data_IF_387029938173
#
_entry.id   IF_387029938173
#
_cell.length_a   1.000
_cell.length_b   1.000
_cell.length_c   1.000
_cell.angle_alpha   90.00
_cell.angle_beta   90.00
_cell.angle_gamma   90.00
#
_symmetry.space_group_name_H-M   'P 1'
#
loop_
_entity.id
_entity.type
_entity.pdbx_description
1 polymer ?
#
# COMPACT_ATOMS: atom_id res chain seq x y z
N UNK A 1 27.19 5.72 11.26
CA UNK A 1 26.50 4.84 11.03
C UNK A 1 24.62 5.63 11.28
N UNK A 2 23.96 4.60 10.42
CA UNK A 2 22.44 4.91 10.13
C UNK A 2 22.11 3.48 10.49
N UNK A 3 20.81 3.58 11.28
CA UNK A 3 20.39 2.75 11.68
C UNK A 3 18.61 2.65 11.11
N UNK A 4 17.95 1.66 10.90
CA UNK A 4 16.44 1.30 10.28
C UNK A 4 15.99 1.01 11.26
N UNK A 5 14.51 1.41 11.59
CA UNK A 5 13.95 0.59 12.27
C UNK A 5 11.97 0.91 11.48
N UNK A 6 11.33 0.02 11.35
CA UNK A 6 10.02 -0.07 10.70
C UNK A 6 8.88 -0.67 11.36
N UNK A 7 7.61 -0.76 11.26
CA UNK A 7 6.51 -0.53 11.83
C UNK A 7 5.26 -0.79 10.82
N UNK A 8 4.28 -1.65 10.92
CA UNK A 8 3.09 -1.35 10.72
C UNK A 8 1.53 -0.22 11.58
N UNK A 9 1.31 0.61 11.51
CA UNK A 9 0.38 1.51 12.40
C UNK A 9 -0.87 0.57 12.37
N UNK A 10 -1.16 -0.44 11.66
CA UNK A 10 -2.48 -1.35 11.95
C UNK A 10 -1.72 -2.50 10.97
N UNK A 11 -2.30 -3.61 11.90
CA UNK A 11 -2.32 -5.06 11.70
C UNK A 11 -3.11 -5.65 11.08
N UNK A 12 -4.33 -4.90 11.49
CA UNK A 12 -5.88 -5.50 10.78
C UNK A 12 -6.32 -4.78 9.83
N UNK A 13 -7.37 -5.12 8.74
CA UNK A 13 -7.89 -4.50 7.81
C UNK A 13 -7.31 -4.50 6.47
N UNK A 14 -7.50 -4.10 5.89
CA UNK A 14 -7.16 -3.46 4.05
C UNK A 14 -6.33 -2.39 4.07
N UNK A 15 -6.00 -1.50 5.38
CA UNK A 15 -5.47 -0.09 5.04
C UNK A 15 -4.81 -0.18 6.27
N UNK A 16 -3.47 0.04 6.12
CA UNK A 16 -2.55 0.37 6.93
C UNK A 16 -1.22 1.56 6.20
N UNK A 17 -0.35 1.72 7.38
CA UNK A 17 0.55 2.79 6.93
C UNK A 17 2.09 2.09 7.58
N UNK A 18 2.79 1.79 6.40
CA UNK A 18 4.14 1.00 7.03
C UNK A 18 5.10 2.38 6.76
N UNK A 19 5.61 2.36 8.42
CA UNK A 19 6.35 3.52 9.02
C UNK A 19 7.76 3.38 8.99
N UNK A 20 8.32 3.95 8.53
CA UNK A 20 9.91 3.74 8.59
C UNK A 20 10.68 4.76 9.27
N UNK A 21 11.66 4.43 10.27
CA UNK A 21 12.69 5.22 11.06
C UNK A 21 13.65 5.13 10.78
N UNK A 22 14.27 6.40 10.08
CA UNK A 22 15.90 6.22 9.88
C UNK A 22 16.64 6.97 11.24
N UNK A 23 16.91 6.86 11.63
CA UNK A 23 18.42 7.35 12.83
C UNK A 23 19.70 7.14 12.24
N UNK A 24 19.99 9.08 11.78
CA UNK A 24 21.26 9.53 11.56
C UNK A 24 22.25 9.97 12.28
N UNK A 25 23.29 8.88 12.97
CA UNK A 25 24.01 9.30 13.87
C UNK A 25 25.02 10.60 13.60
N UNK A 26 25.83 10.53 12.44
CA UNK A 26 26.47 12.13 11.97
C UNK A 26 25.97 11.73 10.90
N UNK A 27 25.03 13.56 10.79
CA UNK A 27 24.50 14.01 9.34
C UNK A 27 25.80 15.02 8.15
N UNK A 28 26.73 14.90 9.16
CA UNK A 28 28.11 15.45 7.97
C UNK A 28 28.77 14.64 7.31
N UNK A 29 28.46 12.89 7.65
CA UNK A 29 28.93 12.43 6.68
C UNK A 29 27.89 11.73 5.45
N UNK A 30 26.79 12.21 5.41
CA UNK A 30 25.72 12.18 4.25
C UNK A 30 25.30 13.48 3.80
N UNK A 31 26.15 14.69 3.99
CA UNK A 31 26.02 15.97 2.85
C UNK A 31 25.90 15.66 1.60
N UNK A 32 25.16 16.27 1.04
CA UNK A 32 24.83 16.40 -0.67
C UNK A 32 24.60 14.56 -0.58
N UNK A 33 24.30 13.75 0.33
CA UNK A 33 23.74 12.33 -0.65
C UNK A 33 22.44 12.72 -0.25
N UNK A 34 22.11 11.71 -1.37
CA UNK A 34 20.27 11.52 -1.13
C UNK A 34 19.59 10.28 -0.42
N UNK A 35 18.78 10.00 -0.03
CA UNK A 35 18.27 8.97 1.22
C UNK A 35 17.27 8.56 -0.19
N UNK A 36 17.08 6.91 0.04
CA UNK A 36 16.24 6.10 -0.68
C UNK A 36 15.94 5.04 -0.13
N UNK A 37 14.33 4.73 -0.04
CA UNK A 37 13.54 3.58 0.61
C UNK A 37 13.17 2.81 -1.08
N UNK A 38 13.37 1.60 -0.97
CA UNK A 38 13.39 0.65 -1.86
C UNK A 38 12.44 -0.18 -1.04
N UNK A 39 10.99 -0.38 -1.47
CA UNK A 39 10.39 -1.33 -0.69
C UNK A 39 9.82 -2.65 -1.84
N UNK A 40 9.75 -3.83 -1.37
CA UNK A 40 9.24 -4.53 -2.28
C UNK A 40 8.22 -5.62 -1.63
N UNK A 41 6.33 -5.12 -2.22
CA UNK A 41 5.76 -5.27 -1.71
C UNK A 41 4.76 -6.69 -1.84
N UNK A 42 4.56 -8.03 -1.07
CA UNK A 42 3.81 -9.21 -1.82
C UNK A 42 2.50 -8.87 -2.45
N UNK A 43 2.22 -9.70 -3.70
CA UNK A 43 1.11 -9.52 -4.66
C UNK A 43 -0.22 -8.95 -4.15
N UNK A 44 -0.71 -9.63 -2.81
CA UNK A 44 -1.68 -9.39 -1.92
C UNK A 44 -1.65 -7.72 -1.12
N UNK A 45 0.02 -7.01 -1.63
CA UNK A 45 -0.56 -5.84 -1.12
C UNK A 45 0.01 -4.93 -2.12
N UNK A 46 -0.43 -3.37 -2.16
CA UNK A 46 0.08 -2.24 -3.21
C UNK A 46 -0.05 -1.40 -2.29
N UNK A 47 0.99 -0.17 -3.35
CA UNK A 47 0.79 1.39 -2.79
C UNK A 47 0.03 1.89 -3.67
N UNK A 48 -1.22 2.77 -3.77
CA UNK A 48 -2.19 3.57 -4.23
C UNK A 48 -0.98 4.83 -5.23
N UNK A 49 -0.46 5.10 -6.09
CA UNK A 49 -0.10 6.39 -6.66
C UNK A 49 -0.71 7.49 -6.59
N UNK A 50 -1.78 7.42 -6.69
CA UNK A 50 -2.67 8.36 -6.17
C UNK A 50 -2.17 9.35 -4.70
N UNK A 51 -2.62 8.40 -4.60
CA UNK A 51 -2.55 8.38 -2.23
C UNK A 51 -1.42 9.00 -2.36
N UNK A 52 0.18 7.99 -2.75
CA UNK A 52 1.55 8.72 -2.91
C UNK A 52 1.82 10.07 -3.53
N UNK A 53 0.87 10.58 -3.96
CA UNK A 53 0.69 11.62 -4.60
C UNK A 53 0.92 13.02 -3.62
N UNK A 54 0.08 12.56 -2.87
CA UNK A 54 -0.26 13.69 -1.95
C UNK A 54 1.08 13.88 -0.59
N UNK A 55 1.74 13.03 -0.78
CA UNK A 55 3.47 12.88 0.31
C UNK A 55 4.50 13.65 -0.87
N UNK A 56 4.11 14.16 -1.57
CA UNK A 56 5.38 15.26 -2.37
C UNK A 56 6.00 16.18 -1.93
N UNK A 57 5.62 16.75 -0.89
CA UNK A 57 6.39 17.35 -0.12
C UNK A 57 7.38 16.22 1.10
N UNK A 58 7.26 15.47 1.16
CA UNK A 58 8.36 14.27 1.54
C UNK A 58 8.96 13.35 1.01
N UNK A 59 8.52 13.56 -0.11
CA UNK A 59 9.14 12.34 -0.83
C UNK A 59 8.78 12.14 -1.98
N UNK A 60 9.79 11.94 -3.15
CA UNK A 60 8.88 11.40 -4.63
C UNK A 60 8.94 9.98 -4.62
N UNK A 61 8.40 9.14 -5.84
CA UNK A 61 8.73 8.03 -5.61
C UNK A 61 8.33 7.35 -7.28
N UNK A 62 8.74 6.35 -7.40
CA UNK A 62 8.97 5.20 -8.65
C UNK A 62 7.93 3.91 -8.26
N UNK A 63 6.87 3.50 -9.13
CA UNK A 63 6.59 2.41 -8.61
C UNK A 63 6.82 1.00 -9.88
N UNK A 64 6.98 -0.23 -9.78
CA UNK A 64 6.96 -1.29 -9.97
C UNK A 64 6.10 -2.38 -10.54
N UNK A 65 5.56 -2.76 -11.47
CA UNK A 65 4.69 -3.91 -10.64
C UNK A 65 2.93 -3.29 -11.35
N UNK A 66 2.10 -3.87 -10.78
CA UNK A 66 0.86 -3.89 -10.76
C UNK A 66 0.16 -3.15 -9.80
N UNK A 67 0.18 -1.15 -10.16
CA UNK A 67 -0.72 -0.66 -9.30
C UNK A 67 -2.35 -0.36 -9.02
N UNK A 68 -2.32 -1.34 -10.37
CA UNK A 68 -4.61 -1.57 -10.36
C UNK A 68 -5.27 -1.44 -9.14
N UNK A 69 -5.94 -0.49 -8.40
CA UNK A 69 -7.06 -1.09 -7.28
C UNK A 69 -7.42 -1.77 -7.13
N UNK A 70 -8.51 -1.91 -8.40
CA UNK A 70 -9.34 -3.05 -8.43
C UNK A 70 -8.83 -4.38 -8.87
N UNK A 71 -7.56 -4.85 -9.17
CA UNK A 71 -7.54 -6.26 -9.27
C UNK A 71 -7.37 -6.58 -7.89
N UNK A 72 -7.96 -7.84 -8.23
CA UNK A 72 -8.02 -9.04 -6.83
C UNK A 72 -6.40 -9.99 -6.80
N UNK A 73 -5.97 -10.24 -6.04
CA UNK A 73 -4.82 -11.04 -6.12
C UNK A 73 -4.60 -12.07 -6.70
N UNK A 74 -5.31 -12.76 -7.31
CA UNK A 74 -5.44 -13.83 -8.58
C UNK A 74 -5.52 -13.57 -10.24
N UNK A 75 -5.81 -12.41 -10.48
CA UNK A 75 -4.86 -10.94 -11.63
C UNK A 75 -3.83 -10.41 -11.38
N UNK A 76 -3.36 -10.17 -10.17
CA UNK A 76 -1.82 -9.93 -10.11
C UNK A 76 -0.58 -10.89 -10.30
N UNK A 77 0.60 -10.33 -11.00
CA UNK A 77 1.90 -10.95 -11.06
C UNK A 77 2.15 -11.73 -9.57
N UNK A 78 2.85 -13.06 -9.36
CA UNK A 78 3.16 -13.36 -8.10
C UNK A 78 4.86 -12.77 -7.46
N UNK A 79 4.87 -12.37 -8.50
CA UNK A 79 7.05 -11.48 -7.88
C UNK A 79 5.75 -10.01 -7.35
N UNK A 80 4.92 -9.39 -7.42
CA UNK A 80 4.35 -8.84 -6.74
C UNK A 80 4.81 -7.15 -6.99
N UNK A 81 5.04 -6.26 -6.28
CA UNK A 81 5.33 -5.14 -6.32
C UNK A 81 6.67 -4.03 -6.08
N UNK A 82 6.87 -3.18 -6.63
CA UNK A 82 8.12 -2.64 -5.84
C UNK A 82 7.88 -0.70 -5.73
N UNK A 83 8.18 -0.29 -4.56
CA UNK A 83 8.46 1.54 -4.76
C UNK A 83 9.81 2.03 -4.04
N UNK A 84 10.23 2.38 -5.13
CA UNK A 84 11.20 3.55 -4.73
C UNK A 84 11.07 4.34 -4.42
N UNK A 85 11.41 5.10 -3.21
CA UNK A 85 11.19 6.20 -2.69
C UNK A 85 12.21 7.17 -2.34
N UNK A 86 12.23 8.28 -2.91
CA UNK A 86 13.66 9.04 -2.23
C UNK A 86 13.08 10.57 -1.65
N UNK A 87 13.37 10.73 -0.58
CA UNK A 87 12.82 11.51 0.62
C UNK A 87 13.69 12.80 0.78
N UNK A 88 12.56 13.58 0.85
CA UNK A 88 13.31 15.29 0.80
C UNK A 88 13.41 15.29 2.73
N UNK A 89 14.87 15.39 2.56
CA UNK A 89 15.69 15.46 3.75
C UNK A 89 15.42 16.87 4.92
N UNK A 90 14.70 17.22 5.73
CA UNK A 90 14.78 18.63 5.91
C UNK A 90 16.30 19.04 6.37
N UNK A 91 16.69 20.63 5.91
CA UNK A 91 17.38 20.75 6.98
C UNK A 91 18.12 20.26 7.70
N UNK A 92 18.77 19.29 7.83
CA UNK A 92 19.32 18.56 9.26
C UNK A 92 20.71 19.54 9.47
N UNK A 93 20.73 20.43 11.00
CA UNK A 93 21.63 20.63 11.56
C UNK A 93 22.73 19.55 11.61
N UNK A 94 24.21 20.01 11.06
CA UNK A 94 25.35 19.68 11.36
C UNK A 94 25.63 19.02 12.80
N UNK A 95 24.99 19.73 14.07
CA UNK A 95 25.12 19.30 15.05
C UNK A 95 24.52 18.30 15.67
N UNK A 96 24.35 17.33 15.72
CA UNK A 96 23.55 15.91 16.26
C UNK A 96 23.39 14.53 16.22
N UNK A 97 21.92 13.61 16.41
CA UNK A 97 21.50 12.96 16.24
C UNK A 97 20.01 13.53 15.12
N UNK A 98 19.99 12.74 13.76
CA UNK A 98 18.63 13.29 13.33
C UNK A 98 17.23 11.81 13.19
N UNK A 99 16.67 12.36 13.50
CA UNK A 99 16.03 10.86 13.15
C UNK A 99 14.94 11.78 11.96
N UNK A 100 14.39 10.77 10.79
CA UNK A 100 13.72 10.61 9.88
C UNK A 100 12.63 9.47 9.46
N UNK A 101 11.35 9.84 9.82
CA UNK A 101 10.47 9.07 9.28
C UNK A 101 9.81 9.05 8.26
N UNK A 102 9.82 7.82 7.92
CA UNK A 102 9.08 7.96 6.25
C UNK A 102 7.63 7.00 6.41
N UNK A 103 6.99 7.38 5.88
CA UNK A 103 5.04 6.92 5.74
C UNK A 103 4.85 6.54 4.19
N UNK A 104 4.64 5.16 4.50
CA UNK A 104 4.24 4.58 2.61
C UNK A 104 2.85 3.95 3.27
N UNK A 105 1.64 4.54 2.41
CA UNK A 105 0.32 4.23 2.79
C UNK A 105 0.43 3.03 1.92
N UNK A 106 -0.30 2.13 2.64
CA UNK A 106 -0.85 0.54 2.09
C UNK A 106 -1.98 -0.16 1.81
N UNK A 107 -2.71 -0.45 0.94
CA UNK A 107 -3.41 -1.61 0.67
C UNK A 107 -3.45 -2.88 0.25
N UNK A 108 -4.07 -3.80 1.16
CA UNK A 108 -4.25 -4.85 0.41
C UNK A 108 -5.56 -5.37 -0.33
N UNK A 109 -5.00 -6.61 -0.98
CA UNK A 109 -5.88 -7.05 -2.07
C UNK A 109 -6.81 -8.12 -1.44
N UNK A 110 -7.98 -8.23 -2.25
CA UNK A 110 -9.29 -9.41 -2.02
C UNK A 110 -8.36 -10.15 -2.59
N UNK A 111 -7.84 -11.56 -1.35
CA UNK A 111 -7.89 -12.54 -1.12
C UNK A 111 -8.67 -13.11 -1.91
N UNK A 112 -8.10 -14.68 -2.28
CA UNK A 112 -8.94 -16.10 -2.77
C UNK A 112 -9.65 -16.47 -1.66
N UNK A 113 -10.66 -16.86 -1.97
CA UNK A 113 -11.57 -18.14 -0.66
C UNK A 113 -10.79 -18.88 0.16
N UNK A 114 -10.75 -18.83 1.33
CA UNK A 114 -9.83 -20.10 1.81
C UNK A 114 -8.31 -19.53 2.03
N UNK A 115 -7.71 -18.16 1.54
CA UNK A 115 -6.38 -17.79 1.88
C UNK A 115 -5.90 -17.46 2.77
N UNK A 116 -4.52 -17.66 3.26
CA UNK A 116 -3.88 -17.54 4.69
C UNK A 116 -4.46 -15.78 4.58
N UNK A 117 -4.92 -15.29 5.97
CA UNK A 117 -5.25 -14.22 6.25
C UNK A 117 -4.17 -13.58 6.66
N UNK A 118 -3.24 -13.66 7.28
CA UNK A 118 -1.71 -12.90 7.67
C UNK A 118 -0.77 -12.84 5.89
N UNK A 119 0.06 -12.07 6.09
CA UNK A 119 0.67 -11.42 4.88
C UNK A 119 1.86 -11.33 5.62
N UNK A 120 2.89 -11.37 5.15
CA UNK A 120 4.26 -10.68 5.51
C UNK A 120 5.35 -9.66 5.14
N UNK A 121 5.08 -8.90 5.07
CA UNK A 121 5.64 -7.37 4.89
C UNK A 121 7.46 -7.28 5.52
N UNK A 122 7.89 -7.21 4.44
CA UNK A 122 9.46 -7.28 4.29
C UNK A 122 10.10 -5.78 4.50
N UNK A 123 10.61 -5.57 5.23
CA UNK A 123 11.53 -4.21 5.80
C UNK A 123 12.24 -3.84 4.65
N UNK A 124 11.57 -2.64 4.46
CA UNK A 124 12.44 -1.87 3.46
C UNK A 124 13.97 -1.96 3.23
N UNK A 125 14.29 -2.11 1.74
CA UNK A 125 16.04 -2.05 1.82
C UNK A 125 16.18 -0.34 1.86
N UNK A 126 16.46 0.60 2.81
CA UNK A 126 17.38 1.68 3.08
C UNK A 126 18.93 2.12 2.68
N UNK A 127 18.87 3.06 1.95
CA UNK A 127 20.41 3.29 1.34
C UNK A 127 20.33 4.50 1.14
N UNK A 128 21.55 5.23 1.33
CA UNK A 128 21.91 6.20 0.49
C UNK A 128 22.68 6.02 -0.74
N UNK A 129 22.57 7.32 -1.84
CA UNK A 129 23.37 8.02 -2.54
C UNK A 129 24.07 8.69 -3.20
N UNK A 130 25.43 8.59 -2.91
CA UNK A 130 26.71 9.58 -2.19
C UNK A 130 27.35 9.99 -3.53
N UNK A 131 27.96 11.06 -4.00
CA UNK A 131 29.22 11.32 -5.24
C UNK A 131 30.36 10.57 -4.15
N UNK A 132 30.74 9.82 -5.61
CA UNK A 132 32.26 8.97 -6.00
C UNK A 132 33.07 9.96 -4.69
N UNK A 133 33.03 10.97 -4.60
CA UNK A 133 34.50 11.50 -4.02
C UNK A 133 34.30 11.84 -2.33
N UNK A 134 32.83 10.96 -2.22
CA UNK A 134 32.93 10.52 -0.59
C UNK A 134 33.82 9.23 -0.23
N UNK A 135 34.56 9.35 0.58
CA UNK A 135 35.64 8.25 1.17
C UNK A 135 35.33 6.93 2.11
N UNK A 136 34.21 6.52 1.01
CA UNK A 136 33.27 5.19 2.25
C UNK A 136 33.71 3.66 0.61
N UNK A 137 33.65 2.76 1.68
CA UNK A 137 34.04 1.86 0.71
C UNK A 137 33.02 1.44 0.03
N UNK A 138 32.60 1.30 -1.46
CA UNK A 138 32.11 1.04 -2.24
C UNK A 138 31.42 -0.06 -2.01
N UNK A 139 30.22 -0.30 -1.56
CA UNK A 139 29.15 -0.80 -1.97
C UNK A 139 28.47 -1.22 -2.91
N UNK A 140 28.23 -2.78 -3.23
CA UNK A 140 27.72 -2.95 -4.59
C UNK A 140 25.97 -2.26 -4.70
N UNK A 141 25.37 -1.52 -5.19
CA UNK A 141 24.37 -0.86 -5.90
C UNK A 141 23.09 -2.30 -5.01
N UNK A 142 22.19 -2.03 -4.34
CA UNK A 142 21.09 -3.17 -3.87
C UNK A 142 20.29 -3.35 -4.89
N UNK A 143 20.05 -4.72 -5.27
CA UNK A 143 19.30 -5.32 -5.99
C UNK A 143 17.79 -4.70 -5.64
N UNK A 144 17.61 -4.96 -7.20
CA UNK A 144 16.40 -4.06 -7.48
C UNK A 144 15.65 -4.10 -8.62
N UNK A 145 14.38 -3.71 -9.38
CA UNK A 145 13.74 -4.15 -10.91
C UNK A 145 15.00 -2.93 -11.54
N UNK A 146 15.10 -3.19 -12.90
CA UNK A 146 15.74 -2.89 -14.17
C UNK A 146 15.29 -0.92 -14.22
N UNK A 147 13.88 -0.81 -14.01
CA UNK A 147 13.65 0.65 -14.28
C UNK A 147 14.34 1.67 -13.19
N UNK A 148 14.23 0.86 -12.08
CA UNK A 148 15.08 1.61 -10.62
C UNK A 148 16.70 1.77 -10.89
N UNK A 149 16.80 0.81 -11.24
CA UNK A 149 18.87 0.45 -11.20
C UNK A 149 18.74 1.70 -12.11
N UNK A 150 18.20 1.68 -13.65
CA UNK A 150 18.35 3.01 -14.73
C UNK A 150 18.53 4.37 -14.14
N UNK A 151 17.84 4.29 -13.08
CA UNK A 151 17.59 5.97 -13.00
C UNK A 151 19.18 6.15 -11.74
N UNK A 152 19.90 5.39 -11.49
CA UNK A 152 20.97 5.69 -10.89
C UNK A 152 22.36 5.95 -12.23
N UNK A 153 23.37 6.68 -11.82
CA UNK A 153 24.45 6.92 -12.48
C UNK A 153 24.97 5.85 -11.79
N UNK A 154 25.46 4.83 -12.14
CA UNK A 154 26.61 3.76 -11.19
C UNK A 154 28.07 4.15 -11.63
N UNK A 155 28.39 5.06 -12.45
CA UNK A 155 29.37 5.29 -12.69
C UNK A 155 30.37 6.95 -11.77
N UNK A 156 29.25 7.38 -11.11
CA UNK A 156 29.77 8.39 -10.26
C UNK A 156 29.04 8.58 -8.83
N UNK A 157 28.50 7.59 -8.56
CA UNK A 157 27.29 7.17 -7.05
C UNK A 157 28.36 6.40 -6.61
N UNK A 158 28.54 6.10 -5.21
CA UNK A 158 28.05 5.40 -4.32
C UNK A 158 26.90 5.07 -3.41
N UNK A 159 26.94 3.73 -3.18
CA UNK A 159 26.00 3.26 -2.14
C UNK A 159 26.21 2.76 -1.14
N UNK A 160 25.25 3.47 -0.01
CA UNK A 160 25.72 3.61 1.26
C UNK A 160 24.70 2.67 2.06
N UNK A 161 24.40 1.40 2.50
CA UNK A 161 23.20 0.53 3.13
C UNK A 161 23.09 1.26 4.57
N UNK A 162 22.06 1.59 4.95
CA UNK A 162 21.52 1.48 6.41
C UNK A 162 21.93 0.30 7.01
N UNK A 163 22.32 0.35 8.32
CA UNK A 163 22.11 -1.30 9.06
C UNK A 163 20.56 -1.16 9.33
N UNK A 164 20.25 -2.44 9.98
CA UNK A 164 18.74 -2.64 10.06
C UNK A 164 18.89 -3.22 11.77
N UNK A 165 18.05 -2.41 12.75
CA UNK A 165 17.82 -2.30 13.81
C UNK A 165 17.52 -3.69 14.16
N UNK A 166 18.51 -4.23 14.85
CA UNK A 166 18.20 -5.95 15.37
C UNK A 166 17.05 -6.15 15.88
N UNK A 167 16.56 -5.76 16.29
CA UNK A 167 15.22 -5.84 16.91
C UNK A 167 13.79 -5.61 15.97
N UNK A 168 14.01 -5.42 14.51
CA UNK A 168 13.09 -5.42 13.68
C UNK A 168 12.65 -6.93 13.03
N UNK A 169 11.58 -7.30 13.60
CA UNK A 169 10.86 -8.53 12.97
C UNK A 169 9.64 -8.31 11.67
N UNK A 170 9.85 -9.55 10.41
CA UNK A 170 9.20 -8.99 9.63
C UNK A 170 7.97 -8.86 10.16
N UNK A 171 6.76 -7.45 9.48
CA UNK A 171 5.94 -7.09 9.67
C UNK A 171 4.93 -8.16 9.74
N UNK A 172 3.89 -8.41 9.72
CA UNK A 172 2.66 -9.18 9.51
C UNK A 172 1.32 -8.18 9.78
N UNK A 173 1.11 -8.64 8.12
CA UNK A 173 -0.43 -7.77 8.60
C UNK A 173 -1.80 -8.97 8.46
N UNK A 174 -3.06 -8.81 8.90
CA UNK A 174 -4.05 -9.77 8.77
C UNK A 174 -5.53 -9.24 7.71
N UNK A 175 -5.39 -10.14 6.72
CA UNK A 175 -6.62 -9.43 6.21
C UNK A 175 -7.75 -10.09 5.87
N UNK A 176 -8.99 -10.05 6.59
CA UNK A 176 -9.86 -11.22 6.55
C UNK A 176 -10.19 -11.20 5.07
N UNK A 177 -10.32 -12.58 4.80
CA UNK A 177 -10.74 -13.62 3.65
C UNK A 177 -12.02 -14.06 4.11
N UNK A 178 -12.81 -14.28 2.53
CA UNK A 178 -13.99 -15.44 2.45
C UNK A 178 -13.81 -16.56 2.88
N UNK A 179 -14.77 -17.70 3.25
CA UNK A 179 -14.45 -19.38 3.71
C UNK A 179 -15.60 -19.75 2.13
N UNK A 180 -14.95 -20.69 1.30
CA UNK A 180 -15.87 -21.29 0.56
C UNK A 180 -17.04 -21.80 1.02
N UNK A 181 -16.79 -22.38 2.32
CA UNK A 181 -18.02 -23.05 3.03
C UNK A 181 -18.94 -22.57 2.99
N UNK A 182 -18.62 -21.23 3.54
CA UNK A 182 -20.29 -20.25 3.42
C UNK A 182 -20.87 -19.79 1.95
N UNK A 183 -20.36 -19.70 1.25
CA UNK A 183 -20.76 -19.70 -0.43
C UNK A 183 -22.25 -19.67 -0.50
N UNK A 184 -22.35 -21.11 -0.48
CA UNK A 184 -24.21 -21.70 -0.28
C UNK A 184 -24.79 -20.58 0.56
N UNK A 185 -24.42 -20.78 1.97
CA UNK A 185 -25.39 -20.32 2.46
C UNK A 185 -25.61 -18.58 2.22
N UNK A 186 -24.65 -17.80 1.95
CA UNK A 186 -24.43 -16.42 1.53
C UNK A 186 -25.74 -16.07 0.27
N UNK A 187 -25.22 -17.30 -0.84
CA UNK A 187 -26.20 -17.02 -1.85
C UNK A 187 -27.19 -17.43 -1.95
N UNK A 188 -27.82 -18.42 -1.01
CA UNK A 188 -29.46 -18.65 -0.90
C UNK A 188 -29.94 -17.77 -0.01
N UNK A 189 -29.42 -16.67 1.24
CA UNK A 189 -29.95 -15.96 1.64
C UNK A 189 -29.82 -14.45 0.66
N UNK A 190 -29.00 -14.12 0.23
CA UNK A 190 -28.96 -13.16 -0.57
C UNK A 190 -30.15 -12.80 -1.74
N UNK A 191 -29.98 -14.35 -2.11
CA UNK A 191 -31.43 -14.50 -3.60
C UNK A 191 -32.63 -14.51 -2.89
N UNK A 192 -32.93 -14.94 -1.65
CA UNK A 192 -34.35 -14.66 -1.14
C UNK A 192 -34.57 -13.77 -0.63
N UNK A 193 -33.99 -12.76 -0.24
CA UNK A 193 -33.90 -11.39 0.57
C UNK A 193 -34.14 -10.43 -1.15
N UNK A 194 -33.56 -10.13 -1.85
CA UNK A 194 -33.54 -9.96 -3.70
C UNK A 194 -35.07 -10.49 -3.76
N UNK A 195 -35.53 -11.52 -3.72
CA UNK A 195 -36.63 -12.06 -4.61
C UNK A 195 -38.00 -11.22 -3.96
N UNK A 196 -37.73 -11.40 -2.12
CA UNK A 196 -38.24 -10.68 -1.40
C UNK A 196 -39.06 -9.36 -1.63
N UNK A 197 -37.63 -8.87 -1.62
CA UNK A 197 -38.02 -7.40 -1.87
C UNK A 197 -38.51 -6.67 -3.18
N UNK A 198 -38.35 -7.59 -4.11
CA UNK A 198 -38.57 -7.57 -5.71
C UNK A 198 -40.19 -7.96 -5.51
N UNK A 199 -40.99 -8.79 -4.55
CA UNK A 199 -42.02 -9.16 -4.88
C UNK A 199 -42.98 -8.53 -3.84
N UNK A 200 -42.39 -7.27 -2.87
CA UNK A 200 -42.88 -6.38 -2.20
C UNK A 200 -42.85 -5.63 -3.09
N UNK A 201 -42.01 -4.69 -4.07
CA UNK A 201 -42.25 -3.83 -4.58
C UNK A 201 -43.22 -3.90 -6.08
N UNK A 202 -43.23 -4.92 -6.14
CA UNK A 202 -44.44 -5.66 -7.58
C UNK A 202 -45.75 -5.58 -6.63
N UNK A 203 -45.71 -5.85 -5.52
CA UNK A 203 -47.00 -5.94 -4.73
C UNK A 203 -47.32 -4.07 -4.31
N UNK A 204 -46.58 -3.43 -3.74
CA UNK A 204 -46.91 -2.26 -3.69
C UNK A 204 -47.15 -1.16 -5.09
N UNK A 205 -46.65 -1.76 -5.97
CA UNK A 205 -46.76 -0.71 -7.26
C UNK A 205 -48.40 -1.28 -8.12
N UNK A 206 -48.78 -2.79 -7.52
CA UNK A 206 -49.75 -3.39 -8.19
C UNK A 206 -50.84 -1.93 -7.02
N UNK A 207 -50.58 -2.35 -6.22
CA UNK A 207 -51.79 -1.51 -5.42
C UNK A 207 -51.77 -0.10 -5.19
N UNK A 208 -50.82 0.49 -5.44
CA UNK A 208 -50.52 2.08 -6.05
C UNK A 208 -51.52 2.49 -7.24
N UNK A 209 -50.88 1.52 -8.19
CA UNK A 209 -51.85 1.41 -9.51
C UNK A 209 -53.29 1.53 -9.76
N UNK A 210 -53.51 0.55 -8.64
CA UNK A 210 -55.05 0.48 -8.17
C UNK A 210 -55.77 1.31 -7.57
N UNK A 211 -55.34 1.83 -6.69
CA UNK A 211 -55.28 2.96 -6.17
C UNK A 211 -55.87 4.40 -6.63
N UNK A 212 -54.78 4.58 -8.01
CA UNK A 212 -54.91 5.82 -8.50
C UNK A 212 -56.07 5.18 -9.96
N UNK A 213 -56.61 4.36 -10.29
CA UNK A 213 -57.23 4.22 -11.15
C UNK A 213 -58.77 4.34 -10.49
N UNK A 214 -58.80 4.24 -9.06
CA UNK A 214 -60.06 4.29 -8.80
C UNK A 214 -60.15 5.89 -8.20
N UNK A 215 -59.14 6.51 -7.68
CA UNK A 215 -59.52 7.76 -8.05
C UNK A 215 -60.14 8.59 -9.10
N UNK A 216 -59.23 8.12 -10.63
CA UNK A 216 -59.74 8.78 -11.70
C UNK A 216 -60.96 8.06 -12.34
N UNK A 217 -61.62 7.03 -11.89
CA UNK A 217 -63.07 7.06 -12.06
C UNK A 217 -63.84 7.76 -11.14
N UNK A 218 -63.44 7.99 -9.76
CA UNK A 218 -64.58 9.35 -9.22
C UNK A 218 -64.52 10.52 -9.62
N UNK A 219 -63.25 11.00 -10.43
CA UNK A 219 -63.23 12.49 -10.84
C UNK A 219 -64.52 12.33 -11.92
N UNK A 220 -64.46 11.39 -12.76
CA UNK A 220 -65.29 11.22 -14.10
C UNK A 220 -66.73 11.21 -13.74
N UNK A 221 -67.32 10.96 -12.88
CA UNK A 221 -68.51 10.94 -12.33
C UNK A 221 -69.64 12.07 -11.43
N UNK A 222 -68.51 13.52 -11.50
CA UNK A 222 -69.00 14.56 -11.35
C UNK A 222 -69.05 15.43 -12.79
#
# INVERSE_FOLDING_TARGET
MTLLSSHLTSVEGFHTTFSSNITIHNPADIEGCSLHFLYRLPPRIFADPYELANYAAFYSFKSSGTTNLELPVTAVSAEGSAILLQVNLPDISTSGKASVMVDLPLHARYGALDQPAAIEVADPTCFWVCPRLYYHPMQSMPEMPLEFAASFNTSSSVFIMAGKDPSTSVAVMHVPVGHAADSPQVEAITSAVVVLGFLYLLYIAVQTAANISKRHQHVKVK
#
